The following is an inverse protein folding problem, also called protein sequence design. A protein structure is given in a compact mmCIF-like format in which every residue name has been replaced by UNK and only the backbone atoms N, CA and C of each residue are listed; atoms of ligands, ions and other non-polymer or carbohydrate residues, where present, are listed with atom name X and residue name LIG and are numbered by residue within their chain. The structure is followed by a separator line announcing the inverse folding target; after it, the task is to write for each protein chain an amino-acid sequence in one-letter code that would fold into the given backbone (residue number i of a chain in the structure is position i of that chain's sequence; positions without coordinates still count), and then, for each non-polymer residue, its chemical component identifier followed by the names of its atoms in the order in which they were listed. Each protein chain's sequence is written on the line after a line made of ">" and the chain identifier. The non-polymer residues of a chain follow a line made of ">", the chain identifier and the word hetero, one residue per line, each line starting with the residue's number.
data_IF_753055925451
#
_entry.id   IF_753055925451
#
_cell.length_a   1.000
_cell.length_b   1.000
_cell.length_c   1.000
_cell.angle_alpha   90.00
_cell.angle_beta   90.00
_cell.angle_gamma   90.00
#
_symmetry.space_group_name_H-M   'P 1'
#
loop_
_entity.id
_entity.type
_entity.pdbx_description
1 polymer ?
#
# COMPACT_ATOMS: atom_id res chain seq x y z
N UNK A 1 26.06 4.91 -6.74
CA UNK A 1 24.37 5.58 -6.52
C UNK A 1 24.24 5.82 -7.69
N UNK A 2 23.01 6.17 -7.77
CA UNK A 2 22.66 6.61 -9.22
C UNK A 2 22.80 8.04 -9.14
N UNK A 3 22.53 8.74 -10.46
CA UNK A 3 22.94 10.37 -10.19
C UNK A 3 21.23 10.94 -10.08
N UNK A 4 20.84 12.05 -9.83
CA UNK A 4 19.59 12.47 -9.88
C UNK A 4 18.77 12.49 -11.54
N UNK A 5 19.96 12.45 -12.43
CA UNK A 5 19.09 12.51 -13.62
C UNK A 5 18.67 10.38 -13.73
N UNK A 6 19.32 9.85 -13.62
CA UNK A 6 19.31 8.43 -13.51
C UNK A 6 17.82 8.44 -13.15
N UNK A 7 17.62 8.98 -11.27
CA UNK A 7 16.86 8.82 -10.76
C UNK A 7 15.07 9.29 -11.18
N UNK A 8 15.29 10.07 -12.02
CA UNK A 8 14.29 11.28 -12.42
C UNK A 8 13.92 10.19 -13.69
N UNK A 9 14.55 9.67 -14.77
CA UNK A 9 14.80 8.89 -15.68
C UNK A 9 13.71 7.70 -15.37
N UNK A 10 14.44 7.08 -14.27
CA UNK A 10 13.40 5.72 -13.55
C UNK A 10 12.07 5.97 -13.09
N UNK A 11 12.21 6.83 -12.17
CA UNK A 11 10.69 7.33 -11.71
C UNK A 11 9.60 7.48 -13.01
N UNK A 12 10.45 8.77 -14.05
CA UNK A 12 9.31 8.86 -15.34
C UNK A 12 9.06 7.38 -16.19
N UNK A 13 10.15 6.53 -15.81
CA UNK A 13 9.72 5.48 -17.41
C UNK A 13 8.54 4.37 -16.15
N UNK A 14 8.83 4.48 -15.03
CA UNK A 14 7.93 3.10 -13.78
C UNK A 14 6.80 4.41 -14.13
N UNK A 15 6.03 5.76 -13.74
CA UNK A 15 4.88 6.27 -14.05
C UNK A 15 4.32 5.85 -15.21
N UNK A 16 5.15 6.01 -16.32
CA UNK A 16 4.66 5.67 -17.92
C UNK A 16 4.21 4.21 -17.87
N UNK A 17 4.55 3.15 -17.27
CA UNK A 17 4.32 2.25 -17.33
C UNK A 17 3.18 1.82 -16.26
N UNK A 18 2.78 2.40 -14.96
CA UNK A 18 1.77 2.68 -14.06
C UNK A 18 0.74 3.06 -15.15
N UNK A 19 0.50 4.37 -15.60
CA UNK A 19 -0.40 4.99 -16.41
C UNK A 19 -0.88 3.99 -17.77
N UNK A 20 0.04 3.47 -17.77
CA UNK A 20 -0.29 2.12 -18.87
C UNK A 20 -1.01 0.94 -18.71
N UNK A 21 -1.35 0.81 -17.47
CA UNK A 21 -1.75 -0.28 -16.75
C UNK A 21 -3.10 0.09 -16.34
N UNK A 22 -3.38 1.24 -15.88
CA UNK A 22 -5.03 2.12 -16.29
C UNK A 22 -5.45 2.33 -16.63
N UNK A 23 -4.92 2.27 -18.15
CA UNK A 23 -5.32 3.16 -19.81
C UNK A 23 -5.81 2.15 -20.89
N UNK A 24 -5.51 0.67 -20.48
CA UNK A 24 -5.54 -0.45 -21.23
C UNK A 24 -6.22 -1.10 -20.86
N UNK A 25 -7.46 -1.87 -21.70
CA UNK A 25 -8.24 -2.33 -21.00
C UNK A 25 -7.71 -3.88 -20.87
N UNK A 26 -6.95 -4.42 -21.44
CA UNK A 26 -6.82 -5.62 -20.98
C UNK A 26 -5.76 -6.05 -19.96
N UNK A 27 -5.24 -4.94 -19.40
CA UNK A 27 -4.78 -4.85 -17.82
C UNK A 27 -5.63 -4.31 -16.52
N UNK A 28 -6.58 -4.10 -16.89
CA UNK A 28 -7.50 -3.73 -15.97
C UNK A 28 -7.69 -4.87 -14.66
N UNK A 29 -7.53 -5.77 -15.07
CA UNK A 29 -7.79 -7.42 -14.46
C UNK A 29 -6.43 -7.46 -13.66
N UNK A 30 -5.47 -7.34 -14.21
CA UNK A 30 -3.94 -7.28 -13.63
C UNK A 30 -3.99 -6.03 -12.81
N UNK A 31 -4.37 -5.16 -12.56
CA UNK A 31 -4.13 -4.02 -12.33
C UNK A 31 -5.35 -3.87 -10.84
N UNK A 32 -6.11 -4.24 -11.07
CA UNK A 32 -7.63 -5.08 -10.05
C UNK A 32 -6.99 -5.83 -9.02
N UNK A 33 -6.50 -6.62 -9.45
CA UNK A 33 -5.85 -8.18 -8.45
C UNK A 33 -4.35 -7.32 -7.85
N UNK A 34 -3.20 -6.52 -8.46
CA UNK A 34 -2.31 -5.85 -7.78
C UNK A 34 -2.42 -5.08 -6.90
N UNK A 35 -4.03 -4.28 -6.87
CA UNK A 35 -4.32 -2.91 -6.49
C UNK A 35 -4.41 -3.47 -4.96
N UNK A 36 -5.30 -4.54 -5.11
CA UNK A 36 -6.28 -5.34 -4.11
C UNK A 36 -5.48 -6.22 -3.24
N UNK A 37 -4.11 -6.70 -3.93
CA UNK A 37 -3.02 -7.42 -2.79
C UNK A 37 -2.28 -6.42 -2.58
N UNK A 38 -1.94 -5.04 -2.83
CA UNK A 38 -1.21 -3.96 -2.07
C UNK A 38 -2.44 -3.52 -1.13
N UNK A 39 -3.63 -3.24 -1.23
CA UNK A 39 -4.07 -3.01 0.24
C UNK A 39 -4.55 -4.12 1.04
N UNK A 40 -4.30 -5.60 0.75
CA UNK A 40 -4.09 -6.13 1.97
C UNK A 40 -2.97 -6.79 2.35
N UNK A 41 -1.96 -6.22 1.87
CA UNK A 41 -0.05 -6.32 2.24
C UNK A 41 -0.06 -4.95 3.61
N UNK A 42 -0.79 -4.04 3.15
CA UNK A 42 -1.05 -2.34 3.98
C UNK A 42 -1.80 -3.00 5.11
N UNK A 43 -3.41 -3.65 4.96
CA UNK A 43 -4.15 -3.83 6.13
C UNK A 43 -3.18 -5.32 6.73
N UNK A 44 -2.36 -5.87 6.29
CA UNK A 44 -1.65 -6.83 6.99
C UNK A 44 -0.62 -6.09 8.03
N UNK A 45 0.14 -5.09 7.32
CA UNK A 45 1.45 -4.49 8.14
C UNK A 45 0.53 -3.34 8.96
N UNK A 46 -0.88 -2.80 8.66
CA UNK A 46 -1.60 -2.41 9.89
C UNK A 46 -1.82 -3.29 11.30
N UNK A 47 -2.87 -4.44 11.06
CA UNK A 47 -2.63 -5.42 12.06
C UNK A 47 -1.59 -5.75 12.75
N UNK A 48 -0.45 -6.40 12.37
CA UNK A 48 0.42 -6.43 12.91
C UNK A 48 0.90 -5.08 14.13
N UNK A 49 0.81 -4.02 13.30
CA UNK A 49 1.54 -2.73 13.99
C UNK A 49 -0.08 -2.63 15.51
N UNK A 50 -0.84 -2.69 14.99
CA UNK A 50 -1.82 -2.99 16.61
C UNK A 50 -1.24 -4.01 17.27
N UNK A 51 -1.59 -5.58 16.65
CA UNK A 51 -0.94 -6.19 17.43
C UNK A 51 0.24 -6.25 18.56
N UNK A 52 1.10 -6.04 17.92
CA UNK A 52 2.69 -5.50 18.71
C UNK A 52 2.79 -4.48 19.24
N UNK A 53 1.88 -3.63 19.18
CA UNK A 53 2.04 -2.19 19.55
C UNK A 53 0.97 -2.44 20.79
N UNK A 54 0.08 -2.93 21.02
CA UNK A 54 -0.95 -3.24 21.86
C UNK A 54 -1.19 -4.12 22.58
N UNK A 55 -0.47 -5.49 22.25
CA UNK A 55 -0.10 -6.65 22.75
C UNK A 55 0.18 -6.72 24.23
N UNK A 56 0.69 -5.58 24.95
CA UNK A 56 1.42 -5.16 26.21
C UNK A 56 0.28 -4.36 27.24
N UNK A 57 -0.40 -4.74 27.42
CA UNK A 57 -1.47 -3.26 28.10
C UNK A 57 -0.63 -2.72 29.15
N UNK A 58 -0.27 -3.29 29.68
CA UNK A 58 0.48 -2.99 31.47
C UNK A 58 1.84 -2.12 30.84
N UNK A 59 2.60 -2.62 29.82
CA UNK A 59 3.61 -1.36 29.29
C UNK A 59 3.39 -0.47 28.21
N UNK A 60 2.09 -0.42 27.87
CA UNK A 60 1.33 0.70 26.89
C UNK A 60 1.16 1.65 27.37
N UNK A 61 0.28 0.76 28.89
CA UNK A 61 -0.30 2.40 29.39
C UNK A 61 0.69 3.19 30.61
N UNK A 62 1.99 2.35 30.82
CA UNK A 62 3.04 2.70 32.01
C UNK A 62 3.94 3.97 31.08
N UNK A 63 4.09 3.47 29.00
CA UNK A 63 5.67 4.22 28.33
C UNK A 63 4.51 4.27 26.62
N UNK A 64 3.51 5.09 26.85
CA UNK A 64 2.52 5.25 25.51
C UNK A 64 4.34 5.79 24.23
N UNK A 65 5.23 5.82 24.74
CA UNK A 65 6.28 5.89 23.44
C UNK A 65 6.99 4.28 22.78
N UNK A 66 6.76 3.50 24.03
CA UNK A 66 7.26 1.97 23.37
C UNK A 66 6.05 1.78 22.32
N UNK A 67 5.04 1.72 22.91
CA UNK A 67 3.70 1.08 22.20
C UNK A 67 3.81 1.97 20.77
N UNK A 68 4.02 3.09 20.42
CA UNK A 68 4.49 3.35 19.23
C UNK A 68 5.58 3.38 18.42
N UNK A 69 6.54 3.14 19.28
CA UNK A 69 7.93 2.50 18.55
C UNK A 69 7.79 1.21 18.17
N UNK A 70 7.21 0.58 18.88
CA UNK A 70 6.60 -0.63 18.47
C UNK A 70 6.38 -0.79 17.71
N UNK A 71 4.66 -0.17 17.47
CA UNK A 71 3.64 -0.08 16.13
C UNK A 71 4.78 0.21 15.06
N UNK A 72 5.53 1.31 14.99
CA UNK A 72 6.54 1.71 13.82
C UNK A 72 7.34 1.05 13.41
N UNK A 73 8.04 0.09 14.35
CA UNK A 73 8.83 -1.07 13.63
C UNK A 73 8.11 -2.34 12.54
N UNK A 74 7.09 -2.47 12.94
CA UNK A 74 6.31 -3.77 12.70
C UNK A 74 5.36 -3.61 11.12
N UNK A 75 5.13 -2.23 11.68
CA UNK A 75 4.50 -1.75 10.25
C UNK A 75 5.15 -1.97 9.06
N UNK A 76 6.14 -1.29 8.63
CA UNK A 76 7.11 -1.66 7.15
C UNK A 76 7.43 -2.18 6.16
N UNK A 77 6.56 -3.86 7.10
CA UNK A 77 6.26 -5.59 6.42
C UNK A 77 5.60 -5.11 5.29
N UNK A 78 4.29 -4.40 5.71
CA UNK A 78 3.07 -4.34 4.68
C UNK A 78 3.67 -3.73 3.36
N UNK A 79 4.34 -2.60 3.06
CA UNK A 79 5.49 -2.09 2.25
C UNK A 79 6.27 -2.73 1.79
N UNK A 80 7.04 -3.52 2.68
CA UNK A 80 8.04 -4.80 2.25
C UNK A 80 7.19 -5.56 0.67
N UNK A 81 6.22 -5.84 1.50
CA UNK A 81 5.71 -7.07 0.72
C UNK A 81 5.15 -6.62 -0.95
N UNK A 82 4.48 -5.03 -0.79
CA UNK A 82 4.29 -4.01 -1.89
C UNK A 82 5.53 -4.13 -2.54
N UNK A 83 6.37 -3.84 -2.11
CA UNK A 83 7.51 -3.59 -3.21
C UNK A 83 8.23 -4.98 -3.55
N UNK A 84 8.20 -5.73 -3.02
CA UNK A 84 8.75 -7.40 -3.36
C UNK A 84 7.62 -7.74 -4.40
N UNK A 85 6.60 -8.02 -4.52
CA UNK A 85 5.69 -8.22 -5.39
C UNK A 85 5.03 -7.35 -6.54
N UNK A 86 5.47 -6.10 -6.20
CA UNK A 86 5.34 -5.32 -7.50
C UNK A 86 3.58 -5.25 -7.14
N UNK A 87 3.19 -5.19 -6.33
CA UNK A 87 1.71 -4.64 -6.17
C UNK A 87 1.46 -2.79 -6.55
N UNK A 88 0.36 -2.32 -6.67
CA UNK A 88 -0.02 -1.36 -7.40
C UNK A 88 -0.42 -0.52 -5.85
N UNK A 89 -0.10 -0.04 -5.15
CA UNK A 89 0.38 0.86 -4.32
C UNK A 89 -0.33 2.53 -4.44
N UNK A 90 -1.90 2.83 -3.86
CA UNK A 90 -1.53 4.34 -4.14
C UNK A 90 -0.81 5.62 -4.18
N UNK A 91 -0.48 5.19 -3.02
CA UNK A 91 0.55 5.94 -2.40
C UNK A 91 1.90 5.84 -3.17
N UNK A 92 2.40 4.84 -3.79
CA UNK A 92 3.82 4.64 -4.75
C UNK A 92 3.57 5.44 -5.93
N UNK A 93 1.68 5.02 -6.67
CA UNK A 93 1.96 5.29 -7.33
C UNK A 93 2.08 7.25 -7.84
N UNK A 94 1.31 7.58 -6.44
CA UNK A 94 1.17 8.68 -6.74
C UNK A 94 3.07 9.45 -6.80
N UNK A 95 3.99 9.18 -6.30
CA UNK A 95 5.50 9.57 -6.13
C UNK A 95 6.13 9.18 -8.11
N UNK A 96 5.23 8.49 -8.39
CA UNK A 96 6.22 8.09 -10.23
C UNK A 96 4.98 8.56 -11.46
N UNK A 97 3.62 8.92 -10.95
CA UNK A 97 3.11 9.72 -11.75
C UNK A 97 2.48 10.99 -12.55
N UNK A 98 3.67 11.31 -11.43
CA UNK A 98 3.34 13.14 -11.39
C UNK A 98 4.53 13.57 -11.93
N UNK A 99 5.86 12.95 -11.73
CA UNK A 99 6.64 13.46 -12.32
C UNK A 99 6.40 12.85 -14.03
N UNK A 100 6.28 11.95 -13.82
CA UNK A 100 5.90 11.33 -15.30
C UNK A 100 4.99 11.93 -15.87
N UNK A 101 4.27 12.31 -15.74
CA UNK A 101 2.99 13.26 -16.57
C UNK A 101 3.43 14.62 -16.45
N UNK A 102 4.18 15.58 -16.05
CA UNK A 102 4.78 16.42 -15.76
C UNK A 102 6.05 16.52 -17.03
N UNK A 103 6.78 15.57 -17.31
CA UNK A 103 7.68 15.41 -18.46
C UNK A 103 6.39 14.95 -19.66
N UNK A 104 5.73 14.93 -19.95
CA UNK A 104 4.64 14.76 -21.06
C UNK A 104 4.77 13.19 -21.53
N UNK A 105 4.24 12.25 -20.27
CA UNK A 105 4.63 10.89 -21.22
C UNK A 105 3.00 10.31 -20.96
N UNK A 106 2.33 10.76 -20.41
CA UNK A 106 0.32 10.72 -20.52
C UNK A 106 0.18 12.05 -20.10
N UNK A 107 -0.77 11.98 -20.39
CA UNK A 107 -2.34 12.72 -20.20
C UNK A 107 -2.67 12.76 -18.13
N UNK A 108 -3.39 13.87 -18.09
CA UNK A 108 -3.76 13.85 -16.73
C UNK A 108 -4.61 12.94 -16.47
N UNK A 109 -5.96 12.66 -17.72
CA UNK A 109 -6.99 11.33 -17.47
C UNK A 109 -5.86 10.29 -17.01
N UNK A 110 -4.99 9.61 -17.73
CA UNK A 110 -4.44 8.49 -17.34
C UNK A 110 -4.02 8.42 -15.71
N UNK A 111 -3.82 9.64 -15.39
CA UNK A 111 -3.08 9.92 -13.95
C UNK A 111 -4.56 9.67 -13.42
N UNK A 112 -6.09 10.34 -13.56
CA UNK A 112 -6.68 10.02 -12.48
C UNK A 112 -7.49 8.42 -12.65
N UNK A 113 -7.51 8.34 -13.92
CA UNK A 113 -7.67 6.87 -13.99
C UNK A 113 -7.10 5.53 -13.16
N UNK A 114 -5.52 5.49 -13.31
CA UNK A 114 -4.46 5.21 -12.11
C UNK A 114 -5.36 5.36 -10.41
N UNK A 115 -5.11 6.75 -10.55
CA UNK A 115 -5.41 6.90 -8.89
C UNK A 115 -7.10 6.86 -8.40
N UNK A 116 -8.02 6.59 -9.33
CA UNK A 116 -9.24 5.77 -9.14
C UNK A 116 -9.23 4.24 -9.23
N UNK A 117 -9.33 3.82 -10.12
CA UNK A 117 -8.53 2.12 -9.97
C UNK A 117 -7.87 1.27 -8.52
N UNK A 118 -6.69 2.34 -8.62
CA UNK A 118 -5.87 1.72 -7.52
C UNK A 118 -6.42 1.61 -6.00
N UNK A 119 -6.41 3.18 -6.29
CA UNK A 119 -7.04 3.38 -4.40
C UNK A 119 -8.65 2.35 -4.07
N UNK A 120 -9.65 2.38 -5.34
CA UNK A 120 -10.58 1.89 -5.15
C UNK A 120 -9.96 -0.28 -4.53
N UNK A 121 -9.08 -0.43 -5.18
CA UNK A 121 -8.77 -1.58 -5.16
C UNK A 121 -8.23 -1.66 -3.91
N UNK A 122 -7.10 -0.73 -3.68
CA UNK A 122 -6.34 -0.85 -2.40
C UNK A 122 -7.64 -0.98 -0.83
N UNK A 123 -8.61 -0.03 -1.47
CA UNK A 123 -9.17 -0.15 -0.51
C UNK A 123 -10.34 -1.52 -0.24
N UNK A 124 -11.01 -1.92 -1.44
CA UNK A 124 -11.60 -3.33 -1.27
C UNK A 124 -10.43 -4.42 -0.52
N UNK A 125 -9.29 -4.50 -1.29
CA UNK A 125 -8.19 -5.21 -0.58
C UNK A 125 -8.01 -5.35 0.86
N UNK A 126 -7.81 -4.22 1.29
CA UNK A 126 -7.79 -3.90 2.61
C UNK A 126 -9.03 -4.81 3.81
N UNK A 127 -10.33 -3.72 3.11
CA UNK A 127 -11.36 -4.76 3.68
C UNK A 127 -11.73 -5.74 3.62
N UNK A 128 -11.38 -6.72 2.58
CA UNK A 128 -11.47 -8.23 2.17
C UNK A 128 -10.52 -9.01 3.47
N UNK A 129 -9.50 -8.32 3.33
CA UNK A 129 -8.34 -8.60 4.63
C UNK A 129 -8.75 -8.78 5.47
N UNK A 130 -9.17 -7.95 6.29
CA UNK A 130 -9.53 -7.29 7.81
C UNK A 130 -10.72 -7.69 7.97
N UNK A 131 -11.65 -8.11 7.08
CA UNK A 131 -13.36 -8.93 7.59
C UNK A 131 -12.94 -10.17 7.20
N UNK A 132 -12.18 -11.30 6.60
CA UNK A 132 -11.79 -12.57 6.36
C UNK A 132 -11.02 -13.03 7.44
N UNK A 133 -9.54 -11.93 7.48
CA UNK A 133 -8.55 -12.65 8.25
C UNK A 133 -8.50 -12.04 9.57
N UNK A 134 -9.29 -11.09 9.81
CA UNK A 134 -9.06 -10.58 11.35
C UNK A 134 -10.29 -10.59 12.12
N UNK A 135 -11.41 -10.08 11.62
CA UNK A 135 -13.24 -10.03 12.24
C UNK A 135 -13.24 -11.60 11.92
N UNK A 136 -13.74 -12.09 11.05
CA UNK A 136 -14.27 -13.20 11.43
C UNK A 136 -13.64 -14.39 12.00
N UNK A 137 -12.11 -14.41 12.35
CA UNK A 137 -11.70 -14.86 12.43
C UNK A 137 -10.87 -14.66 14.86
N UNK A 138 -11.81 -13.73 15.06
CA UNK A 138 -11.80 -12.87 16.16
C UNK A 138 -10.34 -12.77 16.51
N UNK A 139 -9.24 -12.22 15.24
CA UNK A 139 -8.12 -12.06 15.85
C UNK A 139 -7.84 -10.64 16.82
N UNK A 140 -8.65 -10.07 16.54
CA UNK A 140 -9.14 -8.59 17.90
C UNK A 140 -9.55 -9.07 18.34
N UNK A 141 -10.75 -9.65 18.45
CA UNK A 141 -11.69 -9.97 20.00
C UNK A 141 -11.18 -9.51 21.26
N UNK A 142 -11.69 -9.11 22.36
CA UNK A 142 -11.50 -8.56 23.39
C UNK A 142 -11.60 -9.64 24.42
N UNK A 143 -12.67 -10.58 23.59
CA UNK A 143 -12.66 -12.12 25.52
C UNK A 143 -12.70 -13.10 24.20
N UNK A 144 -12.45 -14.53 24.65
CA UNK A 144 -11.49 -14.74 25.70
C UNK A 144 -10.04 -16.12 25.11
N UNK A 145 -8.96 -16.04 25.62
CA UNK A 145 -8.51 -16.75 25.75
C UNK A 145 -8.54 -16.30 27.17
#
# INVERSE_FOLDING_TARGET
>A
MKTQLEILQAVTDAGERKANLASVRANLLKLAVLSMLAGAFIALGGVLSVIVGFGFPEVSASNPAMQKLMSALVFPIGLFLVVTFGAELFTGNNAVLMPSMMNGRHGFGATVANWTLVWLGNFLGALLFTYFLVHLSGLLAPEPY
#
